data_IF_705031279381
#
_entry.id   IF_705031279381
#
_cell.length_a   1.000
_cell.length_b   1.000
_cell.length_c   1.000
_cell.angle_alpha   90.00
_cell.angle_beta   90.00
_cell.angle_gamma   90.00
#
_symmetry.space_group_name_H-M   'P 1'
#
loop_
_entity.id
_entity.type
_entity.pdbx_description
1 polymer ?
#
# COMPACT_ATOMS: atom_id res chain seq x y z
N UNK A 1 16.54 -4.16 -19.79
CA UNK A 1 17.02 -3.32 -19.55
C UNK A 1 17.05 -1.83 -18.98
N UNK A 2 17.71 -1.56 -18.42
CA UNK A 2 18.00 -0.51 -16.84
C UNK A 2 16.36 0.02 -16.41
N UNK A 3 16.47 -0.23 -15.23
CA UNK A 3 15.51 0.28 -14.30
C UNK A 3 16.40 1.31 -13.64
N UNK A 4 15.66 3.26 -14.09
CA UNK A 4 16.59 4.23 -13.99
C UNK A 4 16.59 4.22 -12.22
N UNK A 5 16.45 3.54 -10.96
CA UNK A 5 17.23 3.86 -10.33
C UNK A 5 18.08 2.65 -9.57
N UNK A 6 18.90 2.48 -8.66
CA UNK A 6 19.48 1.46 -8.55
C UNK A 6 19.06 1.18 -7.18
N UNK A 7 19.10 -0.52 -7.06
CA UNK A 7 18.58 -1.09 -5.92
C UNK A 7 19.33 -1.17 -4.31
N UNK A 8 18.80 -0.42 -3.84
CA UNK A 8 19.17 -0.14 -2.19
C UNK A 8 19.52 -1.41 -1.73
N UNK A 9 20.74 -1.27 -1.06
CA UNK A 9 21.26 -3.06 -0.94
C UNK A 9 20.77 -2.94 1.28
N UNK A 10 20.86 -3.94 1.25
CA UNK A 10 20.48 -4.47 2.78
C UNK A 10 20.93 -3.88 3.53
N UNK A 11 22.66 -3.73 3.63
CA UNK A 11 23.73 -2.93 4.21
C UNK A 11 22.92 -1.37 4.16
N UNK A 12 22.38 -0.98 3.51
CA UNK A 12 22.06 0.77 3.42
C UNK A 12 20.68 1.20 3.98
N UNK A 13 19.75 -0.28 3.87
CA UNK A 13 18.79 -0.26 5.00
C UNK A 13 18.78 -0.53 6.44
N UNK A 14 19.86 -1.18 7.08
CA UNK A 14 20.06 -1.30 8.29
C UNK A 14 21.04 0.09 8.49
N UNK A 15 21.82 0.80 7.58
CA UNK A 15 22.43 2.01 8.09
C UNK A 15 21.36 2.93 8.25
N UNK A 16 20.33 2.87 7.29
CA UNK A 16 19.02 3.59 7.39
C UNK A 16 18.06 3.71 8.51
N UNK A 17 17.99 2.71 8.96
CA UNK A 17 16.88 2.26 10.05
C UNK A 17 17.55 2.08 11.46
N UNK A 18 18.50 2.42 11.36
CA UNK A 18 19.54 2.19 13.13
C UNK A 18 19.70 0.69 13.39
N UNK A 19 19.73 -0.11 12.17
CA UNK A 19 19.67 -1.80 12.33
C UNK A 19 17.80 -2.14 12.72
N UNK A 20 17.42 -1.79 12.18
CA UNK A 20 15.98 -2.09 12.44
C UNK A 20 15.43 -1.60 13.67
N UNK A 21 16.16 -1.36 14.84
CA UNK A 21 15.52 -0.26 15.85
C UNK A 21 14.19 -0.24 16.39
N UNK A 22 13.98 -0.94 17.51
CA UNK A 22 12.36 -1.00 17.87
C UNK A 22 11.62 0.82 17.73
N UNK A 23 12.75 1.30 18.12
CA UNK A 23 12.56 3.19 18.16
C UNK A 23 12.00 3.72 16.70
N UNK A 24 12.49 2.65 15.81
CA UNK A 24 12.00 3.44 14.22
C UNK A 24 10.98 2.31 13.80
N UNK A 25 10.61 2.11 14.82
CA UNK A 25 9.26 1.07 14.29
C UNK A 25 7.77 1.39 14.56
N UNK A 26 7.37 1.94 13.33
CA UNK A 26 6.29 2.69 12.98
C UNK A 26 4.78 1.79 12.56
N UNK A 27 4.75 0.41 12.28
CA UNK A 27 4.16 -0.10 11.98
C UNK A 27 4.22 -1.82 11.75
N UNK A 28 3.59 -2.51 12.34
CA UNK A 28 3.42 -3.95 12.62
C UNK A 28 1.92 -4.41 11.77
N UNK A 29 2.54 -5.54 11.33
CA UNK A 29 1.01 -6.18 10.55
C UNK A 29 1.31 -7.52 9.63
N UNK A 30 0.47 -8.55 9.55
CA UNK A 30 0.64 -9.48 8.89
C UNK A 30 1.42 -9.40 7.26
N UNK A 31 1.76 -8.81 6.75
CA UNK A 31 2.74 -8.94 5.83
C UNK A 31 3.74 -8.20 6.47
N UNK A 32 4.01 -7.75 7.12
CA UNK A 32 5.62 -7.38 7.66
C UNK A 32 5.47 -6.17 8.97
N UNK A 33 6.82 -5.65 8.55
CA UNK A 33 7.21 -4.47 9.60
C UNK A 33 7.75 -3.07 8.75
N UNK A 34 7.53 -2.41 9.36
CA UNK A 34 7.46 -0.73 8.63
C UNK A 34 8.48 -0.26 9.57
N UNK A 35 9.42 0.15 8.91
CA UNK A 35 10.56 1.31 10.33
C UNK A 35 10.89 2.68 9.34
N UNK A 36 10.76 3.62 9.83
CA UNK A 36 11.26 4.63 9.67
C UNK A 36 12.63 4.87 9.19
N UNK A 37 13.19 5.22 8.03
CA UNK A 37 14.71 5.26 7.83
C UNK A 37 14.95 6.87 7.61
N UNK A 38 16.36 7.06 7.34
CA UNK A 38 16.70 8.10 6.99
C UNK A 38 18.37 7.81 6.04
N UNK A 39 17.97 7.91 4.02
CA UNK A 39 18.84 7.31 3.33
C UNK A 39 19.61 8.31 3.25
N UNK A 40 20.69 7.77 2.86
CA UNK A 40 22.61 8.89 2.61
C UNK A 40 21.68 10.20 2.00
N UNK A 41 21.93 11.25 2.09
CA UNK A 41 21.41 12.42 1.69
C UNK A 41 19.70 12.82 2.72
N UNK A 42 20.05 12.12 3.51
CA UNK A 42 18.94 12.76 4.98
C UNK A 42 16.90 13.05 4.13
N UNK A 43 17.41 12.14 3.18
CA UNK A 43 15.81 11.42 2.51
C UNK A 43 14.77 10.92 4.00
N UNK A 44 14.11 10.81 4.22
CA UNK A 44 13.02 10.42 5.36
C UNK A 44 12.70 9.38 4.39
N UNK A 45 12.39 8.03 5.19
CA UNK A 45 11.25 6.93 4.42
C UNK A 45 11.20 6.06 5.63
N UNK A 46 9.97 5.26 4.83
CA UNK A 46 9.05 4.03 5.51
C UNK A 46 10.27 2.43 5.01
N UNK A 47 10.39 2.08 5.41
CA UNK A 47 11.40 0.61 4.91
C UNK A 47 10.19 0.06 5.49
N UNK A 48 9.06 -1.09 4.65
CA UNK A 48 8.36 -2.29 4.91
C UNK A 48 9.33 -3.38 4.25
N UNK A 49 9.76 -3.92 5.83
CA UNK A 49 10.62 -5.52 5.39
C UNK A 49 9.07 -6.19 5.66
N UNK A 50 9.28 -7.08 4.71
CA UNK A 50 8.28 -8.24 4.55
C UNK A 50 8.10 -10.04 5.02
N UNK A 51 7.18 -10.22 5.84
CA UNK A 51 7.61 -11.58 6.63
C UNK A 51 8.33 -12.23 5.19
N UNK A 52 8.86 -12.97 5.20
CA UNK A 52 9.25 -14.41 4.43
C UNK A 52 9.02 -15.75 4.79
N UNK A 53 7.44 -16.01 4.74
CA UNK A 53 6.84 -17.29 5.14
C UNK A 53 7.23 -18.25 4.21
N UNK A 54 8.19 -19.31 3.91
CA UNK A 54 8.30 -20.35 3.13
C UNK A 54 7.09 -21.23 3.22
N UNK A 55 6.21 -21.36 3.98
CA UNK A 55 4.95 -22.24 4.32
C UNK A 55 3.84 -22.04 3.90
N UNK A 56 3.54 -20.23 3.02
CA UNK A 56 2.17 -19.85 2.41
C UNK A 56 2.62 -19.56 0.97
N UNK A 57 2.15 -19.90 -0.13
CA UNK A 57 2.11 -19.35 -1.12
C UNK A 57 1.53 -18.16 -1.42
N UNK A 58 0.59 -17.95 -0.62
CA UNK A 58 -0.26 -16.80 -0.42
C UNK A 58 0.50 -15.70 0.04
N UNK A 59 1.38 -15.44 1.11
CA UNK A 59 2.26 -14.86 1.95
C UNK A 59 3.76 -14.49 0.60
N UNK A 60 3.83 -15.63 0.33
CA UNK A 60 4.88 -15.82 -0.58
C UNK A 60 5.24 -14.81 -1.64
N UNK A 61 3.68 -14.61 -2.38
CA UNK A 61 3.76 -13.72 -3.23
C UNK A 61 3.51 -12.34 -3.28
N UNK A 62 3.26 -11.79 -1.99
CA UNK A 62 3.12 -10.55 -0.98
C UNK A 62 3.91 -9.27 -2.35
N UNK A 63 5.08 -9.59 -1.60
CA UNK A 63 6.46 -8.46 -2.35
C UNK A 63 6.61 -8.32 -3.75
N UNK A 64 6.31 -9.95 -4.97
CA UNK A 64 6.16 -9.69 -6.31
C UNK A 64 5.04 -8.71 -6.67
N UNK A 65 4.09 -8.82 -5.92
CA UNK A 65 2.99 -8.33 -6.30
C UNK A 65 2.69 -6.82 -6.33
N UNK A 66 3.17 -6.63 -4.81
CA UNK A 66 3.48 -4.94 -4.20
C UNK A 66 4.43 -4.58 -4.83
N UNK A 67 5.73 -5.02 -5.46
CA UNK A 67 6.24 -4.55 -6.57
C UNK A 67 5.85 -4.38 -7.89
N UNK A 68 5.23 -5.18 -8.59
CA UNK A 68 4.56 -5.23 -10.16
C UNK A 68 3.37 -4.31 -9.78
N UNK A 69 2.35 -3.89 -9.32
CA UNK A 69 1.36 -3.11 -9.01
C UNK A 69 1.88 -2.09 -8.89
N UNK A 70 3.34 -1.25 -7.61
CA UNK A 70 3.60 0.11 -7.69
C UNK A 70 4.65 0.16 -8.56
N UNK A 71 5.10 -0.51 -9.17
CA UNK A 71 5.61 -0.08 -10.88
C UNK A 71 5.06 0.14 -11.81
N UNK A 72 3.50 -0.26 -12.23
CA UNK A 72 2.79 0.33 -12.89
C UNK A 72 1.67 1.04 -12.93
N UNK A 73 1.81 1.97 -11.75
CA UNK A 73 0.71 2.73 -11.13
C UNK A 73 1.61 4.12 -11.04
N UNK A 74 1.21 5.57 -11.48
CA UNK A 74 1.61 6.53 -11.08
C UNK A 74 0.31 7.63 -11.01
N UNK A 75 0.08 8.09 -9.89
CA UNK A 75 -0.71 9.22 -9.55
C UNK A 75 -0.25 9.44 -8.34
N UNK A 76 -0.90 11.04 -8.16
CA UNK A 76 -0.50 11.64 -7.32
C UNK A 76 -1.14 11.32 -5.47
N UNK A 77 -2.14 10.68 -5.74
CA UNK A 77 -2.95 10.48 -4.51
C UNK A 77 -2.88 8.82 -4.57
N UNK A 78 -1.41 8.14 -4.72
CA UNK A 78 -1.32 6.94 -4.94
C UNK A 78 0.24 6.59 -4.17
N UNK A 79 0.95 5.76 -3.37
CA UNK A 79 1.55 5.63 -2.94
C UNK A 79 3.11 5.48 -4.18
N UNK A 80 3.81 6.22 -3.97
CA UNK A 80 5.01 5.67 -5.07
C UNK A 80 6.40 4.75 -4.33
N UNK A 81 6.60 3.81 -5.19
CA UNK A 81 7.86 2.94 -4.35
C UNK A 81 9.33 4.36 -5.08
N UNK A 82 9.90 4.62 -4.02
CA UNK A 82 11.01 4.99 -3.90
C UNK A 82 12.12 3.84 -4.45
N UNK A 83 11.89 2.76 -3.83
CA UNK A 83 13.13 1.54 -4.05
C UNK A 83 12.53 0.30 -3.28
N UNK A 84 13.49 -0.94 -3.66
CA UNK A 84 13.09 -1.79 -3.05
C UNK A 84 14.47 -2.54 -2.96
N UNK A 85 14.80 -3.46 -2.00
CA UNK A 85 15.27 -4.16 -1.72
C UNK A 85 15.34 -5.81 -1.94
N UNK A 86 16.16 -6.57 -2.67
CA UNK A 86 15.43 -8.37 -2.75
C UNK A 86 16.60 -9.03 -2.77
N UNK A 87 16.94 -9.94 -1.55
CA UNK A 87 17.59 -10.56 -1.25
C UNK A 87 17.19 -12.04 -1.28
N UNK A 88 17.69 -13.24 -1.51
CA UNK A 88 17.29 -14.47 -0.89
C UNK A 88 16.54 -13.95 0.17
N UNK A 89 17.03 -14.01 1.22
CA UNK A 89 16.43 -14.28 2.72
C UNK A 89 15.86 -12.54 3.48
N UNK A 90 16.16 -11.95 2.64
CA UNK A 90 16.03 -10.55 2.96
C UNK A 90 14.42 -9.85 1.55
N UNK A 91 13.28 -9.27 1.81
CA UNK A 91 12.48 -8.32 0.66
C UNK A 91 12.15 -7.51 1.95
N UNK A 92 12.87 -5.62 1.33
CA UNK A 92 11.68 -4.94 1.58
C UNK A 92 11.66 -3.85 0.61
N UNK A 93 10.20 -3.21 0.83
CA UNK A 93 9.91 -2.07 -0.37
C UNK A 93 10.19 -0.61 0.60
N UNK A 94 10.87 0.22 0.07
CA UNK A 94 10.98 1.96 0.29
C UNK A 94 9.84 2.66 -0.35
N UNK A 95 9.64 3.28 0.90
CA UNK A 95 8.40 4.31 0.33
C UNK A 95 8.93 5.47 1.30
N UNK A 96 8.36 6.99 0.38
CA UNK A 96 8.22 8.07 0.99
C UNK A 96 7.25 7.92 2.69
N UNK A 97 8.40 8.47 3.64
CA UNK A 97 7.37 9.23 4.64
C UNK A 97 6.55 10.00 5.00
N UNK A 98 5.23 9.30 5.77
CA UNK A 98 3.85 9.98 5.65
C UNK A 98 4.50 10.66 6.73
N UNK A 99 4.46 12.01 7.18
CA UNK A 99 4.54 13.16 8.16
C UNK A 99 3.52 12.63 9.37
N UNK A 100 2.25 13.06 8.63
CA UNK A 100 0.81 13.07 9.48
C UNK A 100 -0.07 11.51 9.43
N UNK A 101 0.95 10.66 9.17
CA UNK A 101 0.76 8.95 9.85
C UNK A 101 -0.87 8.76 9.02
N UNK A 102 -1.61 7.77 9.29
CA UNK A 102 -2.84 7.32 8.58
C UNK A 102 -4.32 7.94 9.19
N UNK A 103 -4.93 7.77 8.53
CA UNK A 103 -6.31 8.50 8.73
C UNK A 103 -7.02 7.83 9.60
N UNK A 104 -6.77 6.54 10.21
CA UNK A 104 -7.46 6.14 11.43
C UNK A 104 -7.81 7.00 12.51
N UNK A 105 -6.62 7.66 12.69
CA UNK A 105 -6.70 8.88 14.22
C UNK A 105 -7.48 10.07 13.55
N UNK A 106 -7.59 10.47 12.32
CA UNK A 106 -8.81 11.61 11.71
C UNK A 106 -10.14 11.26 12.04
N UNK A 107 -10.36 9.74 11.71
CA UNK A 107 -11.93 9.00 11.52
C UNK A 107 -12.28 8.98 12.95
N UNK A 108 -11.12 8.27 13.76
CA UNK A 108 -11.42 8.12 14.97
C UNK A 108 -11.05 8.72 16.57
N UNK A 109 -11.01 9.47 15.88
CA UNK A 109 -11.01 10.80 16.94
C UNK A 109 -12.06 11.64 17.24
N UNK A 110 -11.99 12.68 18.41
CA UNK A 110 -13.13 13.42 18.72
C UNK A 110 -14.02 13.73 17.81
N UNK A 111 -15.47 13.96 18.19
CA UNK A 111 -16.31 14.42 17.03
C UNK A 111 -15.92 16.02 17.01
N UNK A 112 -15.93 16.81 15.89
CA UNK A 112 -15.78 17.84 15.51
C UNK A 112 -14.21 18.42 14.47
N UNK A 113 -13.91 17.22 13.41
CA UNK A 113 -12.87 17.34 12.64
C UNK A 113 -13.38 18.43 11.41
N UNK A 114 -12.51 18.67 10.74
CA UNK A 114 -12.76 19.91 9.97
C UNK A 114 -13.33 19.54 8.82
N UNK A 115 -14.68 19.52 8.41
CA UNK A 115 -15.37 18.76 7.12
C UNK A 115 -14.46 19.31 5.25
N UNK A 116 -14.18 21.00 5.15
CA UNK A 116 -13.38 20.95 4.30
C UNK A 116 -12.65 19.69 3.82
N UNK A 117 -11.38 19.57 5.37
CA UNK A 117 -10.27 18.76 4.79
C UNK A 117 -10.78 17.41 4.74
N UNK A 118 -12.03 17.23 5.91
CA UNK A 118 -12.25 15.34 4.98
C UNK A 118 -12.57 15.41 3.92
N UNK A 119 -13.53 16.02 3.08
CA UNK A 119 -14.03 16.42 2.08
C UNK A 119 -12.56 16.13 0.78
N UNK A 120 -12.23 16.97 1.07
CA UNK A 120 -10.36 17.01 0.51
C UNK A 120 -9.95 15.80 0.34
N UNK A 121 -9.73 14.90 1.67
CA UNK A 121 -9.39 13.37 1.92
C UNK A 121 -10.14 12.77 1.35
N UNK A 122 -11.75 12.73 0.97
CA UNK A 122 -12.00 11.63 0.37
C UNK A 122 -12.49 12.01 -1.27
N UNK A 123 -12.27 13.14 -1.51
CA UNK A 123 -11.93 13.01 -3.11
C UNK A 123 -10.25 12.66 -3.47
N UNK A 124 -9.74 13.11 -2.44
CA UNK A 124 -8.25 12.55 -3.39
C UNK A 124 -8.15 10.76 -3.16
N UNK A 125 -8.71 10.40 -2.38
CA UNK A 125 -9.20 8.71 -1.82
C UNK A 125 -9.90 8.37 -3.53
N UNK A 126 -10.72 9.13 -3.71
CA UNK A 126 -11.85 8.64 -5.05
C UNK A 126 -11.04 9.20 -6.07
N UNK A 127 -10.14 9.77 -6.60
CA UNK A 127 -9.24 9.72 -7.33
C UNK A 127 -8.26 9.16 -7.59
N UNK A 128 -7.68 8.82 -6.21
CA UNK A 128 -6.18 7.49 -6.52
C UNK A 128 -7.28 5.70 -7.08
N UNK A 129 -8.29 5.85 -6.21
CA UNK A 129 -9.09 4.90 -6.81
C UNK A 129 -10.02 4.47 -7.97
N UNK A 130 -10.31 5.63 -8.74
CA UNK A 130 -10.71 5.38 -10.15
C UNK A 130 -9.54 5.63 -10.95
N UNK A 131 -7.92 6.39 -10.91
CA UNK A 131 -7.40 5.88 -11.44
C UNK A 131 -7.15 4.76 -11.77
N UNK A 132 -6.79 3.53 -10.42
CA UNK A 132 -6.54 2.52 -9.97
C UNK A 132 -7.54 1.59 -11.33
N UNK A 133 -8.84 1.88 -11.13
CA UNK A 133 -10.02 0.99 -11.79
C UNK A 133 -10.40 1.19 -13.15
N UNK A 134 -9.46 3.00 -13.51
CA UNK A 134 -10.69 2.81 -14.83
C UNK A 134 -9.16 3.96 -16.05
N UNK A 135 -8.10 4.22 -15.24
CA UNK A 135 -6.98 5.12 -15.91
C UNK A 135 -5.91 4.36 -15.96
N UNK A 136 -5.34 3.22 -14.92
CA UNK A 136 -4.00 2.74 -15.04
C UNK A 136 -3.95 1.75 -15.93
N UNK A 137 -2.49 1.46 -16.33
CA UNK A 137 -2.39 0.60 -18.13
C UNK A 137 -2.87 -0.33 -17.60
N UNK A 138 -2.70 -1.34 -16.65
CA UNK A 138 -3.62 -2.83 -15.89
C UNK A 138 -4.59 -2.36 -14.87
N UNK A 139 -5.62 -2.76 -14.79
CA UNK A 139 -6.63 -2.54 -14.05
C UNK A 139 -6.37 -3.21 -13.05
N UNK A 140 -6.21 -2.68 -11.64
CA UNK A 140 -5.81 -2.73 -10.32
C UNK A 140 -7.20 -2.42 -9.37
N UNK A 141 -7.41 -3.80 -8.56
CA UNK A 141 -8.57 -3.52 -6.91
C UNK A 141 -7.65 -3.59 -5.67
N UNK A 142 -7.93 -2.69 -5.06
CA UNK A 142 -6.84 -2.60 -4.14
C UNK A 142 -6.97 -3.64 -2.76
N UNK A 143 -8.34 -4.14 -2.93
CA UNK A 143 -9.01 -5.36 -1.59
C UNK A 143 -8.35 -5.06 -0.33
N UNK A 144 -7.95 -3.43 0.19
CA UNK A 144 -7.64 -3.70 1.22
C UNK A 144 -7.68 -2.52 2.07
N UNK A 145 -8.77 -1.38 1.15
CA UNK A 145 -9.41 -0.18 1.64
C UNK A 145 -9.38 0.07 2.46
N UNK A 146 -8.94 0.62 3.34
CA UNK A 146 -9.63 1.05 4.75
C UNK A 146 -8.39 2.60 5.29
N UNK A 147 -8.58 2.84 6.16
CA UNK A 147 -8.18 4.19 7.16
C UNK A 147 -6.81 4.61 7.58
N UNK A 148 -6.26 3.20 8.05
CA UNK A 148 -5.03 2.75 8.45
C UNK A 148 -4.03 2.51 7.02
N UNK A 149 -4.68 2.47 5.84
CA UNK A 149 -4.44 2.32 4.22
C UNK A 149 -4.08 3.35 3.45
N UNK A 150 -4.88 4.65 3.91
CA UNK A 150 -4.69 6.04 3.80
C UNK A 150 -4.22 6.91 4.22
N UNK A 151 -3.02 7.35 3.80
CA UNK A 151 -1.53 7.94 4.05
C UNK A 151 -1.77 9.12 4.09
N UNK A 152 -0.97 10.32 4.62
CA UNK A 152 -1.25 11.69 5.09
C UNK A 152 0.12 12.22 4.64
N UNK A 153 0.34 12.96 3.48
CA UNK A 153 1.43 13.40 3.28
C UNK A 153 1.27 14.78 4.27
N UNK A 154 3.33 15.67 3.91
CA UNK A 154 3.19 17.11 4.34
C UNK A 154 1.87 18.10 4.46
N UNK A 155 1.40 17.84 3.11
CA UNK A 155 -0.07 19.55 3.22
C UNK A 155 -1.30 18.47 3.41
N UNK A 156 -1.30 17.54 3.77
CA UNK A 156 -2.58 16.65 4.50
C UNK A 156 -2.77 16.29 2.81
N UNK A 157 -2.41 15.75 2.24
CA UNK A 157 -3.28 15.24 0.92
C UNK A 157 -3.00 13.77 1.09
N UNK A 158 -3.93 12.98 0.63
CA UNK A 158 -4.52 11.81 0.83
C UNK A 158 -3.79 10.88 -0.04
N UNK A 159 -2.80 9.80 0.58
CA UNK A 159 -2.28 8.81 -0.33
C UNK A 159 -2.86 7.70 -0.21
N UNK A 160 -3.19 6.75 -1.25
CA UNK A 160 -3.55 5.17 -0.86
C UNK A 160 -2.47 4.09 -1.19
N UNK A 161 -2.50 3.66 -0.35
CA UNK A 161 -0.95 2.94 -0.13
C UNK A 161 -1.79 1.31 0.31
N UNK A 162 -0.77 0.49 0.64
CA UNK A 162 -0.11 -1.17 0.67
C UNK A 162 -1.23 -1.85 -0.32
N UNK A 163 -0.25 -2.18 -1.08
CA UNK A 163 -1.01 -2.92 -2.42
C UNK A 163 -0.65 -4.62 -2.22
N UNK A 164 -0.75 -4.78 -0.77
CA UNK A 164 0.34 -6.31 -0.30
C UNK A 164 -1.15 -7.17 -1.07
N UNK A 165 -1.94 -7.40 -1.04
CA UNK A 165 -2.68 -7.65 -1.59
C UNK A 165 -3.34 -7.57 -2.73
N UNK A 166 -3.18 -6.64 -3.46
CA UNK A 166 -4.23 -6.14 -4.71
C UNK A 166 -4.25 -6.90 -5.98
N UNK A 167 -5.29 -6.85 -6.52
CA UNK A 167 -5.43 -7.99 -7.49
C UNK A 167 -5.30 -7.03 -9.03
N UNK A 168 -4.71 -7.66 -10.12
CA UNK A 168 -4.30 -7.00 -11.51
C UNK A 168 -5.47 -7.62 -12.04
N UNK A 169 -6.35 -6.96 -13.07
CA UNK A 169 -7.36 -7.34 -13.56
C UNK A 169 -7.19 -7.58 -14.87
N UNK A 170 -7.04 -8.94 -16.18
CA UNK A 170 -6.93 -8.93 -16.99
C UNK A 170 -7.88 -8.81 -17.44
N UNK A 171 -8.21 -7.85 -18.99
CA UNK A 171 -9.44 -7.72 -19.49
C UNK A 171 -9.97 -9.23 -20.20
N UNK A 172 -11.65 -9.46 -19.43
CA UNK A 172 -12.26 -10.46 -20.00
C UNK A 172 -11.54 -11.63 -20.20
N UNK A 173 -11.46 -12.90 -19.96
CA UNK A 173 -11.62 -14.19 -19.74
C UNK A 173 -10.67 -15.29 -18.68
N UNK A 174 -10.30 -15.01 -17.65
CA UNK A 174 -9.87 -15.70 -16.36
C UNK A 174 -10.67 -15.32 -15.54
N UNK A 175 -11.74 -16.48 -15.40
CA UNK A 175 -12.30 -16.64 -13.77
C UNK A 175 -11.34 -17.62 -13.24
N UNK A 176 -10.09 -17.11 -13.02
CA UNK A 176 -9.30 -18.12 -11.93
C UNK A 176 -8.46 -16.70 -11.16
N UNK A 177 -8.93 -15.76 -10.78
CA UNK A 177 -8.99 -14.80 -9.66
C UNK A 177 -9.55 -15.69 -8.58
N UNK A 178 -7.94 -16.27 -7.61
CA UNK A 178 -8.30 -17.36 -6.22
C UNK A 178 -9.57 -16.63 -5.51
N UNK A 179 -9.92 -17.57 -5.21
CA UNK A 179 -11.20 -18.06 -4.01
C UNK A 179 -11.09 -17.73 -2.35
N UNK A 180 -10.32 -17.08 -2.36
CA UNK A 180 -9.88 -17.08 -1.13
C UNK A 180 -10.39 -15.42 -1.21
N UNK A 181 -11.46 -14.93 -0.07
CA UNK A 181 -11.58 -14.17 0.62
C UNK A 181 -10.63 -13.19 1.42
N UNK A 182 -9.91 -11.94 0.87
CA UNK A 182 -9.06 -11.14 1.16
C UNK A 182 -9.62 -9.60 1.53
N UNK A 183 -8.73 -8.93 2.76
CA UNK A 183 -9.37 -7.67 3.11
C UNK A 183 -9.44 -7.35 4.64
N UNK A 184 -9.88 -6.18 5.09
CA UNK A 184 -9.68 -6.22 6.86
C UNK A 184 -11.44 -6.40 6.64
N UNK A 185 -11.90 -7.02 7.86
CA UNK A 185 -13.14 -7.33 8.65
C UNK A 185 -13.52 -5.69 8.88
N UNK A 186 -14.80 -5.83 8.43
CA UNK A 186 -15.64 -4.38 8.35
C UNK A 186 -15.61 -3.60 6.98
N UNK A 187 -14.16 -3.73 6.06
CA UNK A 187 -14.02 -2.73 4.97
C UNK A 187 -14.68 -3.69 3.55
N UNK A 188 -14.81 -5.31 4.12
CA UNK A 188 -15.32 -5.90 2.50
C UNK A 188 -16.30 -6.05 2.43
N UNK A 189 -16.25 -5.42 1.19
CA UNK A 189 -17.60 -5.25 0.69
C UNK A 189 -18.56 -6.72 0.57
N UNK A 190 -20.39 -6.20 0.90
CA UNK A 190 -21.23 -7.13 1.23
C UNK A 190 -21.31 -7.71 -0.68
N UNK A 191 -21.35 -9.06 -0.95
CA UNK A 191 -21.90 -9.97 -1.97
C UNK A 191 -21.87 -11.06 -2.38
N UNK A 192 -23.32 -11.39 -3.15
CA UNK A 192 -23.44 -12.51 -3.90
C UNK A 192 -23.48 -13.15 -5.49
N UNK A 193 -22.76 -12.34 -5.67
CA UNK A 193 -22.27 -12.66 -6.85
C UNK A 193 -21.07 -12.02 -7.32
N UNK A 194 -19.70 -12.87 -7.88
CA UNK A 194 -18.10 -12.94 -7.57
C UNK A 194 -17.68 -11.75 -9.13
N UNK A 195 -18.41 -11.67 -10.40
CA UNK A 195 -17.96 -11.19 -11.40
C UNK A 195 -18.39 -9.23 -11.05
N UNK A 196 -19.32 -8.95 -10.38
CA UNK A 196 -19.38 -7.58 -10.03
C UNK A 196 -18.55 -7.14 -9.01
N UNK A 197 -17.97 -7.97 -8.24
CA UNK A 197 -17.88 -7.62 -6.64
C UNK A 197 -15.82 -6.68 -6.75
N UNK A 198 -15.62 -6.79 -8.04
CA UNK A 198 -13.71 -6.83 -7.32
C UNK A 198 -13.89 -4.98 -7.83
N UNK A 199 -14.91 -4.10 -8.45
CA UNK A 199 -14.90 -1.96 -8.60
C UNK A 199 -15.70 -2.10 -7.40
N UNK A 200 -16.57 -2.62 -7.04
CA UNK A 200 -17.13 -2.61 -5.37
C UNK A 200 -16.09 -2.82 -4.03
N UNK A 201 -15.45 -4.02 -4.45
CA UNK A 201 -14.66 -4.13 -3.64
C UNK A 201 -13.97 -2.80 -2.38
N UNK A 202 -13.57 -1.38 -3.16
CA UNK A 202 -13.18 -0.49 -2.69
C UNK A 202 -14.06 0.74 -2.32
N UNK A 203 -15.14 0.56 -2.64
CA UNK A 203 -16.33 1.03 -2.60
C UNK A 203 -17.16 1.12 -1.36
N UNK A 204 -17.81 2.02 -0.19
CA UNK A 204 -18.86 1.50 0.69
C UNK A 204 -20.20 0.88 0.60
N UNK A 205 -20.61 0.05 1.44
CA UNK A 205 -22.02 -0.76 1.07
C UNK A 205 -22.82 0.61 0.83
N UNK A 206 -23.64 0.63 0.03
CA UNK A 206 -24.84 0.96 -0.13
C UNK A 206 -26.23 0.68 1.01
#
# INVERSE_FOLDING_TARGET
MESDHPRISYRELVDATDGFSEVNLIGKGGYGHVYKGVLREGIVVAVKVLHQDHASEVISGSFVRECRVLRSIRHRNLIRVVTACSTPDFKAVVLPFMPNGNLDSLVHGPPGGDLDLLLSIASDVAEGVAYLHHHAPVKVVHCDLKPSNVLLDGDMTAIVSDFGISKLVKDATSSSITRLLQGSVGYIAPGKQYTRLFLCSDLPPE
#
